data_IF_655276789686
#
_entry.id   IF_655276789686
#
_cell.length_a   1.000
_cell.length_b   1.000
_cell.length_c   1.000
_cell.angle_alpha   90.00
_cell.angle_beta   90.00
_cell.angle_gamma   90.00
#
_symmetry.space_group_name_H-M   'P 1'
#
loop_
_entity.id
_entity.type
_entity.pdbx_description
1 polymer ?
#
# COMPACT_ATOMS: atom_id res chain seq x y z
N UNK A 1 -13.52 -20.22 16.60
CA UNK A 1 -12.62 -19.40 15.84
C UNK A 1 -12.54 -20.20 13.96
N UNK A 2 -13.29 -21.06 13.87
CA UNK A 2 -12.89 -21.83 12.24
C UNK A 2 -12.99 -20.74 11.18
N UNK A 3 -13.96 -19.98 11.22
CA UNK A 3 -13.92 -19.16 9.99
C UNK A 3 -14.25 -17.56 9.98
N UNK A 4 -13.39 -17.58 11.17
CA UNK A 4 -13.08 -16.24 11.45
C UNK A 4 -12.53 -15.46 10.29
N UNK A 5 -11.63 -16.04 9.85
CA UNK A 5 -10.90 -15.25 8.44
C UNK A 5 -11.52 -15.68 7.70
N UNK A 6 -12.39 -16.43 6.81
CA UNK A 6 -13.49 -16.72 6.11
C UNK A 6 -14.15 -15.28 6.24
N UNK A 7 -14.96 -15.30 7.37
CA UNK A 7 -15.86 -14.17 7.66
C UNK A 7 -14.90 -13.14 7.49
N UNK A 8 -14.23 -12.37 7.09
CA UNK A 8 -13.06 -11.66 7.43
C UNK A 8 -12.71 -11.04 5.98
N UNK A 9 -12.18 -12.49 5.36
CA UNK A 9 -11.84 -12.03 3.89
C UNK A 9 -13.27 -11.65 3.35
N UNK A 10 -14.26 -12.69 3.21
CA UNK A 10 -15.90 -11.78 2.41
C UNK A 10 -15.60 -10.43 3.04
N UNK A 11 -15.76 -9.64 3.90
CA UNK A 11 -15.90 -8.51 4.58
C UNK A 11 -14.73 -7.47 3.29
N UNK A 12 -14.26 -7.85 3.84
CA UNK A 12 -13.18 -7.25 2.71
C UNK A 12 -13.11 -7.57 1.35
N UNK A 13 -13.40 -8.69 0.61
CA UNK A 13 -13.38 -8.42 -1.03
C UNK A 13 -15.19 -7.96 -0.96
N UNK A 14 -15.94 -8.17 -0.28
CA UNK A 14 -17.53 -6.77 -0.62
C UNK A 14 -16.99 -5.82 -0.44
N UNK A 15 -16.72 -5.43 0.54
CA UNK A 15 -16.38 -3.71 0.73
C UNK A 15 -15.40 -3.56 -0.60
N UNK A 16 -14.49 -3.91 -1.24
CA UNK A 16 -13.66 -3.58 -2.33
C UNK A 16 -14.52 -3.51 -3.23
N UNK A 17 -15.65 -4.55 -3.58
CA UNK A 17 -16.07 -4.06 -4.63
C UNK A 17 -17.50 -3.53 -4.68
N UNK A 18 -17.89 -3.04 -3.79
CA UNK A 18 -18.83 -2.08 -3.45
C UNK A 18 -17.36 -0.52 -3.45
N UNK A 19 -16.61 -0.21 -2.88
CA UNK A 19 -15.52 0.67 -3.29
C UNK A 19 -15.33 1.02 -4.93
N UNK A 20 -14.91 0.18 -5.21
CA UNK A 20 -15.23 0.21 -6.91
C UNK A 20 -16.28 0.44 -7.71
N UNK A 21 -17.30 -0.11 -7.07
CA UNK A 21 -18.88 0.69 -7.99
C UNK A 21 -19.44 2.23 -7.90
N UNK A 22 -18.85 2.51 -6.15
CA UNK A 22 -19.09 3.64 -6.16
C UNK A 22 -18.22 4.83 -6.57
N UNK A 23 -16.83 4.38 -6.95
CA UNK A 23 -15.99 5.01 -7.87
C UNK A 23 -15.23 4.44 -9.14
N UNK A 24 -16.72 4.24 -9.88
CA UNK A 24 -16.43 3.48 -11.35
C UNK A 24 -16.60 4.95 -12.31
N UNK A 25 -16.01 6.30 -11.86
CA UNK A 25 -16.19 7.23 -12.27
C UNK A 25 -14.89 7.11 -13.23
N UNK A 26 -14.61 7.68 -14.62
CA UNK A 26 -13.42 7.79 -15.28
C UNK A 26 -12.83 9.33 -14.98
N UNK A 27 -11.43 9.37 -14.52
CA UNK A 27 -10.62 10.31 -14.52
C UNK A 27 -9.25 10.21 -15.22
N UNK A 28 -9.50 11.52 -15.79
CA UNK A 28 -8.12 11.83 -16.93
C UNK A 28 -6.85 12.02 -15.71
N UNK A 29 -5.70 11.25 -15.45
CA UNK A 29 -4.22 12.09 -14.58
C UNK A 29 -3.43 12.90 -15.76
N UNK A 30 -3.25 13.91 -15.62
CA UNK A 30 -2.16 14.68 -16.21
C UNK A 30 -0.98 14.87 -15.31
N UNK A 31 -0.21 13.79 -15.82
CA UNK A 31 1.08 14.26 -14.93
C UNK A 31 1.96 15.12 -15.87
N UNK A 32 3.15 15.45 -15.20
CA UNK A 32 3.97 16.51 -16.37
C UNK A 32 4.41 16.06 -17.73
N UNK A 33 4.52 14.72 -17.67
CA UNK A 33 5.13 14.18 -18.89
C UNK A 33 4.60 13.09 -19.60
N UNK A 34 3.10 13.04 -19.01
CA UNK A 34 2.39 11.99 -19.28
C UNK A 34 1.20 11.61 -18.59
N UNK A 35 -0.15 11.55 -20.20
CA UNK A 35 -1.46 11.62 -19.60
C UNK A 35 -1.81 10.24 -19.69
N UNK A 36 -2.65 9.71 -18.87
CA UNK A 36 -3.02 9.01 -18.14
C UNK A 36 -4.83 9.25 -18.73
N UNK A 37 -5.51 8.72 -19.68
CA UNK A 37 -7.15 8.37 -19.98
C UNK A 37 -7.56 7.34 -19.61
N UNK A 38 -9.10 7.08 -19.22
CA UNK A 38 -9.52 6.04 -19.05
C UNK A 38 -9.51 5.16 -17.81
N UNK A 39 -9.23 5.67 -16.78
CA UNK A 39 -8.71 5.20 -15.41
C UNK A 39 -9.86 5.23 -14.78
N UNK A 40 -10.21 4.19 -13.96
CA UNK A 40 -11.53 4.38 -13.15
C UNK A 40 -10.82 5.45 -11.74
N UNK A 41 -11.37 5.94 -10.71
CA UNK A 41 -11.02 6.95 -9.61
C UNK A 41 -10.95 5.83 -8.93
N UNK A 42 -11.55 4.83 -8.55
CA UNK A 42 -11.51 3.84 -7.51
C UNK A 42 -10.35 3.34 -7.74
N UNK A 43 -9.30 2.99 -8.77
CA UNK A 43 -8.02 2.12 -9.19
C UNK A 43 -6.71 3.29 -8.92
N UNK A 44 -7.29 4.56 -8.96
CA UNK A 44 -6.04 5.60 -8.82
C UNK A 44 -6.10 5.70 -7.43
N UNK A 45 -7.38 6.12 -6.58
CA UNK A 45 -6.74 6.21 -4.92
C UNK A 45 -5.96 4.80 -4.37
N UNK A 46 -6.59 3.84 -4.77
CA UNK A 46 -5.93 2.41 -4.36
C UNK A 46 -4.46 2.14 -4.54
N UNK A 47 -4.38 2.89 -5.89
CA UNK A 47 -2.61 2.73 -6.41
C UNK A 47 -2.07 3.86 -5.62
N UNK A 48 -2.57 4.97 -5.57
CA UNK A 48 -1.74 5.70 -4.51
C UNK A 48 -1.50 5.51 -3.14
N UNK A 49 -2.68 4.96 -2.10
CA UNK A 49 -2.73 4.36 -1.64
C UNK A 49 -1.59 3.85 -1.09
N UNK A 50 -0.90 2.53 -1.92
CA UNK A 50 0.07 1.69 -1.91
C UNK A 50 1.15 2.08 -2.49
N UNK A 51 1.41 3.18 -3.37
CA UNK A 51 2.99 4.02 -3.41
C UNK A 51 3.14 4.78 -2.30
N UNK A 52 1.89 5.36 -1.38
CA UNK A 52 2.07 5.62 -0.02
C UNK A 52 2.99 4.85 0.66
N UNK A 53 2.34 4.12 0.99
CA UNK A 53 2.89 2.65 1.49
C UNK A 53 4.27 2.19 1.41
N UNK A 54 4.57 1.54 0.27
CA UNK A 54 5.59 1.48 -0.62
C UNK A 54 6.85 2.59 -0.21
N UNK A 55 6.37 4.07 -0.77
CA UNK A 55 7.78 4.84 -0.25
C UNK A 55 7.84 5.20 1.28
N UNK A 56 6.95 4.64 1.89
CA UNK A 56 7.20 5.01 3.24
C UNK A 56 7.84 3.84 4.02
N UNK A 57 7.98 2.65 3.30
CA UNK A 57 8.37 1.57 3.67
C UNK A 57 10.23 2.03 3.18
N UNK A 58 10.65 2.02 2.21
CA UNK A 58 11.53 2.60 1.83
C UNK A 58 12.09 3.65 2.54
N UNK A 59 11.89 4.79 2.89
CA UNK A 59 12.48 5.87 3.98
C UNK A 59 12.70 5.12 4.87
N UNK A 60 11.87 3.96 5.62
CA UNK A 60 12.09 3.46 7.05
C UNK A 60 13.61 2.68 6.37
N UNK A 61 14.06 2.16 5.83
CA UNK A 61 15.20 1.16 4.76
C UNK A 61 16.53 1.71 5.52
N UNK A 62 16.88 2.93 5.27
CA UNK A 62 18.12 3.02 6.47
C UNK A 62 18.46 3.08 7.70
N UNK A 63 17.10 3.55 8.26
CA UNK A 63 17.12 3.54 9.89
C UNK A 63 17.06 2.42 10.57
N UNK A 64 16.24 1.11 9.67
CA UNK A 64 16.51 -0.44 9.71
C UNK A 64 18.05 -0.81 9.51
N UNK A 65 18.77 0.11 8.35
CA UNK A 65 20.04 -0.83 8.47
C UNK A 65 21.15 0.14 8.90
N UNK A 66 20.55 1.17 10.11
CA UNK A 66 21.95 1.94 10.90
C UNK A 66 21.99 0.94 12.13
N UNK A 67 20.84 0.46 12.14
CA UNK A 67 20.45 -0.66 13.54
C UNK A 67 21.20 -2.10 14.05
N UNK A 68 21.70 -2.23 12.82
CA UNK A 68 22.49 -3.00 12.28
C UNK A 68 23.75 -3.16 12.78
N UNK A 69 24.65 -2.14 13.22
CA UNK A 69 26.12 -2.05 13.14
C UNK A 69 26.41 -1.93 14.30
N UNK A 70 25.70 -1.91 15.63
CA UNK A 70 25.62 -1.58 16.88
C UNK A 70 25.37 -2.58 17.94
N UNK A 71 26.08 -3.76 17.28
CA UNK A 71 26.28 -5.29 18.25
C UNK A 71 27.69 -5.98 17.91
N UNK A 72 28.86 -4.76 17.97
CA UNK A 72 29.80 -5.26 18.05
C UNK A 72 29.89 -5.85 19.96
N UNK A 73 30.08 -6.99 19.76
CA UNK A 73 29.80 -8.06 20.75
C UNK A 73 31.27 -8.11 21.48
N UNK A 74 31.37 -6.90 22.63
CA UNK A 74 32.56 -6.75 23.51
C UNK A 74 32.63 -7.97 24.51
N UNK A 75 32.33 -9.23 24.30
CA UNK A 75 32.72 -9.99 25.33
C UNK A 75 33.91 -10.43 25.32
N UNK A 76 34.60 -9.43 26.18
CA UNK A 76 36.27 -9.88 26.26
C UNK A 76 36.64 -9.13 27.57
N UNK A 77 36.35 -10.08 28.65
CA UNK A 77 37.51 -10.35 29.94
C UNK A 77 36.57 -8.76 30.86
#
# INVERSE_FOLDING_TARGET
MKYLYLTFFLLVLGYLILFFNLNSSFVELDFYFYKFNGITLGFIIIAIFFLGMVLSYLLQLPILLRKRKIKSKNNDS
#
